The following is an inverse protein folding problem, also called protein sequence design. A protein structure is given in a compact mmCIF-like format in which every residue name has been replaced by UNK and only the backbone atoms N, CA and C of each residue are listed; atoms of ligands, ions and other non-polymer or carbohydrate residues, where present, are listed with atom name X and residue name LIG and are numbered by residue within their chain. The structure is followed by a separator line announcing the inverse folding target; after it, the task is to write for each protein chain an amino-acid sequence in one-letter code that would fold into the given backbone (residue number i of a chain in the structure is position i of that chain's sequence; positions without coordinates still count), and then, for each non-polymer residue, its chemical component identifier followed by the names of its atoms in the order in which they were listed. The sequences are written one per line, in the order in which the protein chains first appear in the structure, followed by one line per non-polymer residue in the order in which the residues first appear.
data_IF_663292419313
#
_entry.id   IF_663292419313
#
_cell.length_a   1.000
_cell.length_b   1.000
_cell.length_c   1.000
_cell.angle_alpha   90.00
_cell.angle_beta   90.00
_cell.angle_gamma   90.00
#
_symmetry.space_group_name_H-M   'P 1'
#
loop_
_entity.id
_entity.type
_entity.pdbx_description
1 polymer ?
#
# COMPACT_ATOMS: atom_id res chain seq x y z
N UNK A 1 16.79 -10.80 -2.91
CA UNK A 1 17.40 -10.19 -2.69
C UNK A 1 17.16 -8.62 -2.81
N UNK A 2 17.28 -7.95 -3.42
CA UNK A 2 16.51 -6.46 -3.37
C UNK A 2 15.17 -6.31 -2.37
N UNK A 3 13.92 -7.30 -2.75
CA UNK A 3 12.47 -7.72 -2.19
C UNK A 3 12.89 -8.12 -0.11
N UNK A 4 13.72 -8.91 -0.03
CA UNK A 4 14.35 -9.47 0.72
C UNK A 4 14.73 -8.59 1.85
N UNK A 5 15.07 -7.16 1.34
CA UNK A 5 15.92 -6.08 2.31
C UNK A 5 14.87 -5.05 2.24
N UNK A 6 14.33 -4.50 1.66
CA UNK A 6 13.04 -3.44 1.45
C UNK A 6 11.89 -4.53 2.13
N UNK A 7 11.26 -5.02 1.89
CA UNK A 7 10.05 -5.65 2.63
C UNK A 7 10.27 -5.70 4.32
N UNK A 8 11.25 -6.23 4.85
CA UNK A 8 11.68 -5.96 6.17
C UNK A 8 11.67 -4.27 6.49
N UNK A 9 12.70 -4.40 5.93
CA UNK A 9 12.83 -2.68 6.20
C UNK A 9 11.48 -1.68 6.58
N UNK A 10 10.51 -2.04 5.41
CA UNK A 10 9.43 -1.11 5.22
C UNK A 10 8.40 -1.34 6.16
N UNK A 11 8.08 -2.79 6.89
CA UNK A 11 7.28 -3.53 7.67
C UNK A 11 7.74 -3.06 9.07
N UNK A 12 8.93 -2.81 9.30
CA UNK A 12 9.85 -2.11 10.71
C UNK A 12 9.58 -0.60 10.46
N UNK A 13 9.78 0.12 9.40
CA UNK A 13 9.43 1.35 9.79
C UNK A 13 8.22 1.91 10.14
N UNK A 14 7.15 0.94 9.19
CA UNK A 14 5.61 1.14 9.34
C UNK A 14 5.21 0.94 10.37
N UNK A 15 5.12 0.05 11.47
CA UNK A 15 5.34 -0.18 12.76
C UNK A 15 5.49 0.42 13.55
N UNK A 16 6.88 0.98 13.68
CA UNK A 16 7.77 2.22 14.35
C UNK A 16 6.76 3.81 13.93
N UNK A 17 6.91 3.41 12.93
CA UNK A 17 6.04 4.93 13.05
C UNK A 17 4.39 5.16 13.36
N UNK A 18 3.57 4.38 13.29
CA UNK A 18 2.42 3.91 13.14
C UNK A 18 2.13 3.41 14.84
N UNK A 19 2.81 2.64 15.61
CA UNK A 19 2.48 2.24 16.94
C UNK A 19 3.50 3.09 17.92
N UNK A 20 4.79 3.32 17.83
CA UNK A 20 5.81 4.04 18.46
C UNK A 20 6.08 2.82 19.99
N UNK A 21 5.36 2.11 20.38
CA UNK A 21 5.59 1.71 21.10
C UNK A 21 5.83 -0.09 20.95
N UNK A 22 7.33 -0.06 21.81
CA UNK A 22 7.61 -1.63 21.04
C UNK A 22 6.85 -2.86 21.78
N UNK A 23 5.70 -2.92 22.44
CA UNK A 23 5.02 -3.87 22.92
C UNK A 23 3.74 -4.08 22.39
N UNK A 24 2.75 -2.77 21.68
CA UNK A 24 2.51 -2.67 20.51
C UNK A 24 2.81 -3.52 19.33
N UNK A 25 4.03 -3.11 19.01
CA UNK A 25 4.64 -3.55 17.64
C UNK A 25 4.58 -5.03 17.80
N UNK A 26 5.27 -5.78 19.15
CA UNK A 26 5.41 -7.15 19.21
C UNK A 26 3.86 -7.85 19.19
N UNK A 27 2.43 -6.79 19.54
CA UNK A 27 1.21 -7.55 19.62
C UNK A 27 1.00 -7.58 17.92
N UNK A 28 1.15 -6.09 17.32
CA UNK A 28 0.41 -6.07 16.15
C UNK A 28 1.08 -7.45 14.97
N UNK A 29 2.26 -7.44 15.01
CA UNK A 29 3.58 -7.98 14.23
C UNK A 29 3.01 -9.14 14.31
N UNK A 30 3.15 -10.18 15.80
CA UNK A 30 2.37 -11.61 16.11
C UNK A 30 1.06 -11.73 15.60
N UNK A 31 -0.09 -10.68 15.74
CA UNK A 31 -1.38 -11.21 15.59
C UNK A 31 -1.45 -11.42 14.04
N UNK A 32 -1.40 -9.84 13.71
CA UNK A 32 -1.77 -9.77 11.79
C UNK A 32 -0.68 -9.82 10.95
N UNK A 33 0.70 -10.75 11.41
CA UNK A 33 1.91 -10.50 10.28
C UNK A 33 2.40 -12.00 10.93
N UNK A 34 1.98 -12.75 11.99
CA UNK A 34 2.85 -14.06 11.86
C UNK A 34 4.04 -13.97 12.58
N UNK A 35 4.23 -12.29 12.96
CA UNK A 35 5.83 -12.09 13.75
C UNK A 35 6.67 -11.67 12.68
N UNK A 36 6.15 -11.59 11.18
CA UNK A 36 7.01 -11.47 9.98
C UNK A 36 7.01 -10.19 9.62
N UNK A 37 8.12 -9.19 9.55
CA UNK A 37 8.47 -7.66 9.14
C UNK A 37 8.22 -8.21 8.14
N UNK A 38 8.70 -8.98 7.48
CA UNK A 38 8.52 -9.26 5.57
C UNK A 38 7.49 -9.49 5.41
N UNK A 39 6.51 -10.42 5.49
CA UNK A 39 5.24 -9.75 5.08
C UNK A 39 4.26 -8.98 5.89
N UNK A 40 4.88 -8.03 6.60
CA UNK A 40 3.88 -6.56 7.29
C UNK A 40 4.35 -5.75 6.11
N UNK A 41 5.62 -5.48 5.49
CA UNK A 41 6.29 -4.95 4.46
C UNK A 41 5.48 -4.84 3.31
N UNK A 42 5.57 -6.31 3.23
CA UNK A 42 5.10 -6.82 1.38
C UNK A 42 3.38 -6.32 1.45
N UNK A 43 2.66 -6.72 2.52
CA UNK A 43 1.35 -6.24 2.37
C UNK A 43 0.96 -4.45 2.33
N UNK A 44 1.88 -4.04 3.22
CA UNK A 44 1.73 -2.55 3.48
C UNK A 44 2.39 -2.13 1.66
N UNK A 45 3.39 -2.33 1.23
CA UNK A 45 3.87 -1.92 -0.10
C UNK A 45 2.57 -2.06 -1.12
N UNK A 46 2.22 -3.76 -1.21
CA UNK A 46 1.33 -3.87 -2.14
C UNK A 46 0.29 -3.08 -1.67
N UNK A 47 -0.60 -2.54 -0.60
CA UNK A 47 -1.48 -1.79 -0.66
C UNK A 47 -1.11 -0.33 -0.84
N UNK A 48 -0.39 0.22 -1.08
CA UNK A 48 -0.30 1.42 -1.13
C UNK A 48 0.02 1.69 -3.13
N UNK A 49 0.74 0.39 -3.32
CA UNK A 49 0.74 0.19 -4.95
C UNK A 49 -0.65 -0.42 -5.67
N UNK A 50 -1.61 -0.97 -4.76
CA UNK A 50 -3.18 -1.26 -5.12
C UNK A 50 -3.63 0.52 -4.76
N UNK A 51 -3.77 1.64 -3.88
CA UNK A 51 -4.00 2.47 -4.41
C UNK A 51 -3.81 3.51 -5.46
N UNK A 52 -2.48 3.43 -5.81
CA UNK A 52 -1.94 3.98 -6.81
C UNK A 52 -1.97 3.84 -7.59
N UNK A 53 -2.19 2.67 -8.51
CA UNK A 53 -3.04 2.03 -9.67
C UNK A 53 -4.44 2.22 -9.38
N UNK A 54 -5.70 1.61 -8.46
CA UNK A 54 -6.41 2.36 -8.90
C UNK A 54 -7.14 3.97 -9.03
N UNK A 55 -6.32 4.60 -8.66
CA UNK A 55 -6.27 6.14 -8.76
C UNK A 55 -6.23 6.40 -9.41
N UNK A 56 -5.21 6.11 -10.54
CA UNK A 56 -4.73 6.48 -11.97
C UNK A 56 -6.04 5.56 -12.63
N UNK A 57 -6.35 4.62 -12.37
CA UNK A 57 -7.27 4.13 -13.60
C UNK A 57 -8.69 4.47 -12.76
N UNK A 58 -8.89 5.34 -11.97
CA UNK A 58 -10.13 6.33 -12.09
C UNK A 58 -10.15 7.43 -12.66
N UNK A 59 -8.73 8.06 -13.05
CA UNK A 59 -8.45 9.08 -13.25
C UNK A 59 -8.81 9.21 -15.07
N UNK A 60 -7.98 7.78 -15.24
CA UNK A 60 -8.38 7.49 -17.06
C UNK A 60 -9.38 7.13 -17.69
N UNK A 61 -10.69 6.37 -16.27
CA UNK A 61 -11.39 6.43 -16.47
C UNK A 61 -12.54 7.69 -16.57
N UNK A 62 -11.94 8.26 -15.99
CA UNK A 62 -13.06 9.78 -15.91
C UNK A 62 -12.63 10.40 -17.38
N UNK A 63 -11.55 10.39 -17.63
CA UNK A 63 -10.87 11.41 -18.51
C UNK A 63 -11.51 10.80 -19.92
N UNK A 64 -11.95 9.51 -20.36
CA UNK A 64 -12.36 9.05 -20.88
C UNK A 64 -13.79 9.37 -21.25
N UNK A 65 -14.70 8.66 -20.11
CA UNK A 65 -15.90 9.47 -20.39
C UNK A 65 -15.70 11.18 -20.79
N UNK A 66 -15.44 11.65 -19.62
CA UNK A 66 -15.20 12.91 -20.33
C UNK A 66 -15.25 13.57 -21.60
N UNK A 67 -14.40 12.92 -21.95
CA UNK A 67 -13.65 13.18 -23.93
C UNK A 67 -14.79 12.83 -24.90
N UNK A 68 -15.41 11.37 -24.49
CA UNK A 68 -16.52 10.40 -25.07
C UNK A 68 -18.35 12.03 -24.96
N UNK A 69 -18.25 12.53 -23.80
CA UNK A 69 -19.39 12.97 -23.92
C UNK A 69 -19.01 14.42 -24.06
N UNK A 70 -17.99 15.15 -24.72
CA UNK A 70 -17.71 16.06 -25.10
C UNK A 70 -17.92 15.97 -26.84
N UNK A 71 -17.32 14.81 -26.93
CA UNK A 71 -17.24 14.84 -28.18
C UNK A 71 -18.78 14.38 -29.20
N UNK A 72 -19.47 13.90 -28.34
CA UNK A 72 -21.28 13.29 -28.69
C UNK A 72 -21.80 14.92 -28.55
N UNK A 73 -21.35 15.69 -28.02
CA UNK A 73 -22.26 17.29 -27.98
C UNK A 73 -21.63 18.25 -29.00
N UNK A 74 -20.54 18.28 -29.14
CA UNK A 74 -19.56 18.58 -30.66
C UNK A 74 -20.33 17.93 -31.59
#
# INVERSE_FOLDING_TARGET
MLSELLYPFFGWMYLWVRYRDSAKIKNVLEKEFDGSYYDCGAIKMLQVFGYLFISLLIVFLVSVVYSTIIKSLS
#
